data_IF_888368004242
#
_entry.id   IF_888368004242
#
_cell.length_a   1.000
_cell.length_b   1.000
_cell.length_c   1.000
_cell.angle_alpha   90.00
_cell.angle_beta   90.00
_cell.angle_gamma   90.00
#
_symmetry.space_group_name_H-M   'P 1'
#
loop_
_entity.id
_entity.type
_entity.pdbx_description
1 polymer ?
#
# COMPACT_ATOMS: atom_id res chain seq x y z
N UNK A 1 -2.13 12.85 16.50
CA UNK A 1 -3.61 12.39 17.78
C UNK A 1 -2.90 11.38 18.67
N UNK A 2 -3.22 11.48 19.90
CA UNK A 2 -2.25 10.78 20.85
C UNK A 2 -1.62 8.90 20.63
N UNK A 3 -1.52 8.45 19.68
CA UNK A 3 -0.82 7.68 19.40
C UNK A 3 0.34 7.72 18.96
N UNK A 4 1.05 8.96 18.59
CA UNK A 4 2.24 9.63 18.39
C UNK A 4 3.41 9.48 19.71
N UNK A 5 3.04 9.56 20.88
CA UNK A 5 3.20 9.96 21.89
C UNK A 5 3.47 8.81 23.01
N UNK A 6 3.48 7.49 22.63
CA UNK A 6 3.41 6.45 23.67
C UNK A 6 2.70 6.81 25.07
N UNK A 7 2.20 7.29 24.63
CA UNK A 7 0.56 7.44 26.36
C UNK A 7 -0.49 6.47 25.98
N UNK A 8 -0.07 5.31 25.48
CA UNK A 8 -1.50 4.40 24.76
C UNK A 8 -2.09 3.90 26.69
N UNK A 9 -3.18 4.64 27.24
CA UNK A 9 -4.14 3.82 27.95
C UNK A 9 -4.89 2.53 27.27
N UNK A 10 -4.43 1.80 28.62
CA UNK A 10 -5.38 0.36 28.31
C UNK A 10 -6.62 0.89 27.40
N UNK A 11 -7.58 1.67 27.96
CA UNK A 11 -8.46 2.52 27.04
C UNK A 11 -7.88 2.40 25.26
N UNK A 12 -7.43 2.65 24.35
CA UNK A 12 -6.99 3.01 23.50
C UNK A 12 -6.47 1.35 23.00
N UNK A 13 -6.22 0.34 23.52
CA UNK A 13 -5.96 -0.59 23.31
C UNK A 13 -7.41 -1.81 23.11
N UNK A 14 -8.54 -1.25 24.35
CA UNK A 14 -9.49 -1.73 23.91
C UNK A 14 -10.27 -1.35 23.15
N UNK A 15 -10.29 0.05 22.74
CA UNK A 15 -10.95 0.60 21.52
C UNK A 15 -10.39 -0.24 20.53
N UNK A 16 -9.43 -0.20 19.92
CA UNK A 16 -8.71 -1.26 18.93
C UNK A 16 -8.59 -2.64 19.10
N UNK A 17 -8.47 -3.55 20.14
CA UNK A 17 -9.18 -4.48 20.01
C UNK A 17 -10.63 -5.35 20.19
N UNK A 18 -11.42 -3.82 20.36
CA UNK A 18 -12.78 -4.14 19.93
C UNK A 18 -13.48 -3.72 18.48
N UNK A 19 -12.29 -4.34 17.59
CA UNK A 19 -12.24 -3.92 16.19
C UNK A 19 -11.78 -5.37 15.63
N UNK A 20 -12.01 -6.68 16.57
CA UNK A 20 -11.43 -7.66 16.05
C UNK A 20 -12.47 -8.46 15.02
N UNK A 21 -12.12 -8.85 13.89
CA UNK A 21 -12.80 -9.39 12.78
C UNK A 21 -11.94 -11.05 12.54
N UNK A 22 -12.68 -11.95 13.17
CA UNK A 22 -11.48 -13.34 13.55
C UNK A 22 -11.88 -13.84 11.93
N UNK A 23 -12.97 -13.91 10.99
CA UNK A 23 -13.27 -14.75 10.31
C UNK A 23 -13.46 -13.47 9.19
N UNK A 24 -12.09 -13.13 8.81
CA UNK A 24 -12.37 -11.58 7.69
C UNK A 24 -12.40 -12.08 6.46
N UNK A 25 -12.64 -12.08 5.33
CA UNK A 25 -12.07 -12.69 4.16
C UNK A 25 -11.81 -11.34 3.03
N UNK A 26 -10.89 -11.15 2.29
CA UNK A 26 -10.57 -10.14 1.56
C UNK A 26 -11.40 -10.04 0.51
N UNK A 27 -11.68 -9.18 0.23
CA UNK A 27 -12.56 -8.70 -1.02
C UNK A 27 -14.31 -8.77 -0.67
N UNK A 28 -14.84 -9.20 0.14
CA UNK A 28 -16.39 -8.98 1.03
C UNK A 28 -16.86 -8.04 1.06
N UNK A 29 -15.84 -6.79 1.64
CA UNK A 29 -16.07 -5.71 1.55
C UNK A 29 -15.40 -4.58 0.69
N UNK A 30 -16.53 -3.68 -0.08
CA UNK A 30 -15.79 -3.29 -1.30
C UNK A 30 -15.05 -1.84 -0.75
N UNK A 31 -14.08 -2.48 -1.72
CA UNK A 31 -12.77 -1.00 -1.45
C UNK A 31 -11.57 -0.96 0.02
N UNK A 32 -11.92 -2.12 0.61
CA UNK A 32 -11.48 -2.91 1.94
C UNK A 32 -10.12 -3.15 1.27
N UNK A 33 -8.85 -2.80 1.74
CA UNK A 33 -7.30 -3.27 1.47
C UNK A 33 -7.21 -4.03 2.84
N UNK A 34 -6.18 -5.57 2.76
CA UNK A 34 -5.65 -6.09 3.97
C UNK A 34 -4.53 -5.64 3.66
N UNK A 35 -3.36 -5.12 5.07
CA UNK A 35 -2.35 -5.01 6.03
C UNK A 35 -2.06 -6.31 6.13
N UNK A 36 -1.12 -6.46 5.10
CA UNK A 36 0.41 -7.32 5.71
C UNK A 36 1.48 -7.32 6.54
N UNK A 37 2.44 -7.92 6.85
CA UNK A 37 3.73 -7.34 7.27
C UNK A 37 4.75 -8.10 6.28
N UNK A 38 4.49 -9.15 5.59
CA UNK A 38 5.44 -9.55 4.65
C UNK A 38 5.10 -9.56 3.32
N UNK A 39 5.82 -9.67 2.39
CA UNK A 39 5.55 -9.65 0.76
C UNK A 39 4.83 -10.94 0.38
N UNK A 40 5.13 -12.04 0.73
CA UNK A 40 4.79 -13.55 0.74
C UNK A 40 3.24 -13.79 1.14
N UNK A 41 2.87 -12.85 2.23
CA UNK A 41 1.72 -13.38 2.66
C UNK A 41 0.60 -12.07 1.67
N UNK A 42 0.85 -11.00 1.35
CA UNK A 42 0.34 -10.00 0.62
C UNK A 42 0.14 -10.82 -1.14
N UNK A 43 1.32 -11.23 -1.59
CA UNK A 43 1.42 -11.87 -2.66
C UNK A 43 0.11 -13.26 -2.67
N UNK A 44 -0.03 -13.97 -1.80
CA UNK A 44 -1.06 -14.95 -1.48
C UNK A 44 -2.27 -14.46 -1.26
N UNK A 45 -2.45 -13.64 -0.72
CA UNK A 45 -3.73 -13.20 -1.02
C UNK A 45 -4.55 -12.62 -2.21
N UNK A 46 -3.79 -11.51 -2.81
CA UNK A 46 -3.92 -11.06 -3.70
C UNK A 46 -3.76 -12.14 -5.39
N UNK A 47 -2.88 -13.00 -5.22
CA UNK A 47 -2.77 -14.21 -6.30
C UNK A 47 -4.59 -14.74 -5.39
N UNK A 48 -4.39 -15.47 -4.32
CA UNK A 48 -6.06 -16.00 -4.08
C UNK A 48 -7.20 -15.48 -4.79
N UNK A 49 -7.34 -13.95 -4.37
CA UNK A 49 -8.45 -13.41 -5.26
C UNK A 49 -8.47 -12.74 -6.13
N UNK A 50 -7.61 -13.00 -7.17
CA UNK A 50 -7.21 -13.06 -8.25
C UNK A 50 -8.29 -14.19 -9.41
N UNK A 51 -7.43 -15.48 -8.23
CA UNK A 51 -7.52 -17.15 -9.07
C UNK A 51 -9.12 -16.96 -8.91
N UNK A 52 -9.63 -16.68 -7.92
CA UNK A 52 -11.76 -16.65 -7.84
C UNK A 52 -12.21 -16.16 -8.39
N UNK A 53 -11.35 -15.57 -9.64
CA UNK A 53 -12.44 -14.26 -10.31
C UNK A 53 -12.27 -15.03 -11.50
N UNK A 54 -13.86 -15.38 -12.32
CA UNK A 54 -13.88 -15.64 -13.51
C UNK A 54 -13.03 -14.66 -14.87
N UNK A 55 -13.20 -15.56 -15.35
CA UNK A 55 -12.39 -14.84 -17.25
C UNK A 55 -10.98 -14.96 -16.67
N UNK A 56 -10.80 -14.72 -18.26
CA UNK A 56 -9.18 -14.50 -18.37
C UNK A 56 -8.24 -13.89 -18.08
N UNK A 57 -7.34 -14.33 -17.65
CA UNK A 57 -5.91 -13.63 -17.09
C UNK A 57 -5.15 -12.58 -17.78
N UNK A 58 -5.47 -11.71 -18.06
CA UNK A 58 -4.35 -10.60 -18.52
C UNK A 58 -3.24 -10.22 -17.50
N UNK A 59 -2.30 -9.87 -18.78
CA UNK A 59 -0.99 -9.84 -18.20
C UNK A 59 -0.21 -8.46 -19.02
N UNK A 60 0.53 -7.80 -18.06
CA UNK A 60 1.54 -6.92 -19.33
C UNK A 60 2.94 -6.49 -18.30
N UNK A 61 3.81 -7.19 -19.49
CA UNK A 61 5.72 -7.13 -18.95
C UNK A 61 5.96 -5.29 -19.04
N UNK A 62 6.63 -5.58 -18.10
CA UNK A 62 7.07 -3.88 -17.90
C UNK A 62 8.00 -3.50 -19.54
N UNK A 63 8.24 -2.30 -19.98
CA UNK A 63 9.04 -1.92 -21.06
C UNK A 63 9.89 -0.87 -20.18
N UNK A 64 11.46 -1.69 -20.21
CA UNK A 64 12.45 -0.71 -19.72
C UNK A 64 13.54 -0.47 -20.72
N UNK A 65 13.64 0.82 -20.59
CA UNK A 65 14.85 1.80 -21.09
C UNK A 65 15.94 2.08 -20.31
N UNK A 66 17.28 2.43 -20.97
CA UNK A 66 18.49 3.36 -20.16
C UNK A 66 18.57 2.26 -18.97
N UNK A 67 18.54 2.51 -17.67
CA UNK A 67 19.52 1.64 -16.12
C UNK A 67 18.09 1.45 -15.75
N UNK A 68 17.10 1.69 -16.40
CA UNK A 68 15.67 1.37 -15.35
C UNK A 68 15.73 0.15 -15.54
N UNK A 69 15.24 -0.68 -14.07
CA UNK A 69 14.89 -1.67 -13.84
C UNK A 69 13.69 -2.26 -12.94
N UNK A 70 13.33 -3.92 -12.69
CA UNK A 70 12.24 -3.81 -11.19
C UNK A 70 12.98 -3.37 -9.94
N UNK A 71 14.22 -3.27 -9.95
CA UNK A 71 14.53 -2.97 -8.89
C UNK A 71 13.97 -1.62 -8.65
N UNK A 72 14.19 -0.92 -9.52
CA UNK A 72 14.96 0.95 -9.42
C UNK A 72 13.34 1.79 -9.81
N UNK A 73 12.37 1.04 -10.08
CA UNK A 73 11.05 1.45 -10.36
C UNK A 73 9.83 1.13 -9.31
N UNK A 74 8.76 1.78 -9.09
CA UNK A 74 7.47 1.14 -7.86
C UNK A 74 6.75 0.58 -8.65
N UNK A 75 6.98 0.00 -10.16
CA UNK A 75 5.98 -0.58 -10.88
C UNK A 75 6.43 -2.50 -11.16
N UNK A 76 5.02 -3.39 -11.13
CA UNK A 76 5.44 -4.81 -11.23
C UNK A 76 6.20 -4.96 -12.62
N UNK A 77 7.20 -5.94 -12.56
CA UNK A 77 7.84 -5.96 -14.14
C UNK A 77 6.64 -6.79 -14.38
N UNK A 78 5.66 -7.82 -14.24
CA UNK A 78 4.64 -8.22 -14.79
C UNK A 78 3.20 -7.83 -13.98
N UNK A 79 2.66 -6.83 -14.34
CA UNK A 79 1.05 -6.62 -13.70
C UNK A 79 0.09 -7.31 -14.54
N UNK A 80 -0.72 -8.38 -13.21
CA UNK A 80 -1.08 -9.44 -14.07
C UNK A 80 -3.40 -8.74 -13.02
N UNK A 81 -4.23 -9.39 -13.79
CA UNK A 81 -5.28 -8.60 -13.83
C UNK A 81 -6.54 -9.69 -14.62
N UNK A 82 -7.57 -9.22 -13.88
CA UNK A 82 -9.22 -9.61 -14.38
C UNK A 82 -10.07 -8.63 -14.40
N UNK A 83 -10.94 -8.81 -15.62
CA UNK A 83 -12.35 -7.86 -15.04
C UNK A 83 -12.80 -8.26 -13.49
N UNK A 84 -12.88 -7.62 -12.52
CA UNK A 84 -13.63 -7.44 -11.47
C UNK A 84 -12.40 -7.81 -10.49
N UNK A 85 -10.84 -7.55 -10.87
CA UNK A 85 -9.82 -7.12 -9.99
C UNK A 85 -9.88 -5.87 -8.95
N UNK A 86 -9.68 -5.90 -7.94
CA UNK A 86 -9.36 -5.09 -7.45
C UNK A 86 -7.95 -4.44 -7.16
N UNK A 87 -7.61 -3.22 -7.54
CA UNK A 87 -6.19 -2.55 -7.47
C UNK A 87 -6.16 -1.46 -6.87
N UNK A 88 -4.99 -1.22 -6.49
CA UNK A 88 -4.23 0.41 -5.73
C UNK A 88 -3.24 0.74 -6.79
N UNK A 89 -3.84 2.19 -6.80
CA UNK A 89 -3.08 3.44 -8.15
C UNK A 89 -1.38 3.19 -7.50
N UNK A 90 -0.68 3.29 -7.36
CA UNK A 90 0.94 3.12 -7.47
C UNK A 90 1.58 4.87 -7.82
N UNK A 91 0.72 5.62 -8.05
CA UNK A 91 1.65 6.88 -8.65
C UNK A 91 0.71 7.65 -8.67
N UNK A 92 0.36 9.59 -9.12
CA UNK A 92 -0.26 10.21 -9.03
C UNK A 92 -0.44 10.56 -10.51
N UNK A 93 -1.81 10.76 -10.76
CA UNK A 93 -1.52 11.34 -12.21
C UNK A 93 -1.79 12.52 -12.50
N UNK A 94 -0.90 13.35 -13.04
CA UNK A 94 -0.72 14.75 -13.87
C UNK A 94 -2.11 15.59 -13.76
N UNK A 95 -2.66 15.09 -14.65
CA UNK A 95 -4.48 15.53 -14.67
C UNK A 95 -5.46 15.08 -13.36
N UNK A 96 -4.85 14.38 -11.90
CA UNK A 96 -5.75 14.10 -11.10
C UNK A 96 -6.80 13.31 -11.36
N UNK A 97 -6.60 12.36 -11.98
CA UNK A 97 -7.62 11.29 -12.47
C UNK A 97 -7.42 10.22 -11.64
N UNK A 98 -6.07 9.91 -10.64
CA UNK A 98 -5.95 9.21 -9.41
C UNK A 98 -4.85 9.35 -9.01
N UNK A 99 -4.37 8.91 -7.72
CA UNK A 99 -3.74 9.01 -6.32
C UNK A 99 -3.54 8.11 -6.03
N UNK A 100 -1.75 8.32 -5.38
CA UNK A 100 -1.30 6.77 -5.63
C UNK A 100 -1.97 6.64 -3.86
N UNK A 101 -2.56 5.31 -3.73
CA UNK A 101 -3.54 4.71 -3.03
C UNK A 101 -4.82 4.82 -2.84
N UNK A 102 -4.77 5.31 -4.13
CA UNK A 102 -6.61 4.94 -4.87
C UNK A 102 -6.86 3.40 -4.98
N UNK A 103 -7.93 2.86 -4.15
CA UNK A 103 -8.77 1.85 -4.91
C UNK A 103 -9.96 1.96 -5.70
N UNK A 104 -9.49 0.68 -6.57
CA UNK A 104 -10.53 0.68 -7.76
C UNK A 104 -10.90 -0.70 -8.30
N UNK A 105 -11.35 -0.77 -9.36
CA UNK A 105 -12.09 -2.39 -9.62
C UNK A 105 -12.33 -2.49 -10.92
N UNK A 106 -11.20 -3.08 -11.62
CA UNK A 106 -11.27 -3.65 -13.12
C UNK A 106 -12.30 -3.62 -13.70
N UNK A 107 -13.25 -3.21 -14.76
CA UNK A 107 -14.11 -2.91 -15.19
C UNK A 107 -14.33 -3.33 -16.87
N UNK A 108 -12.78 -3.91 -17.29
CA UNK A 108 -12.63 -4.07 -19.01
C UNK A 108 -11.37 -3.55 -19.07
N UNK A 109 -11.38 -3.80 -20.67
CA UNK A 109 -9.93 -3.22 -21.30
C UNK A 109 -10.59 -3.10 -22.77
N UNK A 110 -9.89 -1.87 -23.27
CA UNK A 110 -9.96 -1.31 -24.55
C UNK A 110 -8.79 -0.92 -25.20
N UNK A 111 -7.98 -1.95 -26.38
CA UNK A 111 -6.22 -2.01 -26.21
C UNK A 111 -6.00 -2.11 -25.48
N UNK A 112 -4.86 -0.88 -24.89
CA UNK A 112 -3.82 -0.65 -24.30
C UNK A 112 -4.37 0.16 -22.87
N UNK A 113 -5.79 0.17 -22.56
CA UNK A 113 -6.31 1.04 -21.81
C UNK A 113 -7.32 0.13 -21.12
N UNK A 114 -6.86 0.37 -19.68
CA UNK A 114 -7.36 -0.45 -18.82
C UNK A 114 -8.51 0.53 -18.22
N UNK A 115 -10.04 0.19 -18.10
CA UNK A 115 -11.40 0.20 -17.70
C UNK A 115 -11.23 0.20 -16.15
N UNK A 116 -10.81 1.42 -15.04
CA UNK A 116 -11.21 1.49 -13.68
C UNK A 116 -12.73 1.86 -13.12
N UNK A 117 -13.33 1.27 -12.39
CA UNK A 117 -14.42 2.17 -11.62
C UNK A 117 -13.35 2.50 -10.09
N UNK A 118 -13.13 3.67 -10.28
CA UNK A 118 -12.83 3.99 -8.11
C UNK A 118 -13.82 3.17 -7.34
N UNK A 119 -13.43 3.09 -5.96
CA UNK A 119 -14.53 2.86 -4.67
C UNK A 119 -15.36 4.00 -4.71
N UNK A 120 -15.16 5.27 -5.19
CA UNK A 120 -16.53 6.50 -5.39
C UNK A 120 -17.09 6.07 -6.36
N UNK A 121 -17.31 5.13 -7.47
CA UNK A 121 -18.04 5.90 -8.47
C UNK A 121 -16.99 5.96 -9.35
N UNK A 122 -16.34 6.28 -9.89
CA UNK A 122 -16.05 7.12 -11.09
C UNK A 122 -15.19 6.03 -11.95
N UNK A 123 -15.50 6.31 -12.98
CA UNK A 123 -14.86 5.48 -14.23
C UNK A 123 -14.13 6.37 -14.80
N UNK A 124 -12.40 5.51 -14.84
CA UNK A 124 -11.41 6.17 -14.93
C UNK A 124 -10.58 5.17 -16.74
N UNK A 125 -10.22 5.59 -16.98
CA UNK A 125 -9.41 5.23 -18.41
C UNK A 125 -7.68 5.13 -17.65
N UNK A 126 -7.46 4.31 -17.52
CA UNK A 126 -6.18 3.94 -17.40
C UNK A 126 -4.96 3.31 -18.26
N UNK A 127 -4.47 4.31 -19.29
CA UNK A 127 -3.47 3.99 -19.91
C UNK A 127 -1.86 3.08 -19.11
N UNK A 128 -1.16 2.84 -19.92
CA UNK A 128 0.19 2.72 -18.99
C UNK A 128 0.57 3.97 -19.47
N UNK A 129 1.77 4.16 -18.40
CA UNK A 129 2.41 5.35 -17.96
C UNK A 129 3.83 5.02 -17.70
N UNK A 130 5.14 6.48 -17.89
CA UNK A 130 5.70 6.33 -17.58
C UNK A 130 6.58 6.58 -16.37
N UNK A 131 7.64 5.71 -15.85
CA UNK A 131 8.10 5.88 -14.60
C UNK A 131 9.60 5.93 -14.77
N UNK A 132 10.08 7.63 -14.41
CA UNK A 132 11.84 7.98 -14.36
C UNK A 132 12.44 7.24 -13.78
N UNK A 133 13.81 6.83 -13.86
CA UNK A 133 14.63 6.30 -13.19
C UNK A 133 15.66 7.70 -13.18
N UNK A 134 16.09 8.46 -12.18
CA UNK A 134 17.04 9.37 -11.74
C UNK A 134 18.42 9.15 -11.07
N UNK A 135 19.85 9.69 -11.33
CA UNK A 135 20.58 9.56 -10.90
C UNK A 135 21.12 10.89 -10.33
N UNK A 136 21.85 10.56 -9.98
CA UNK A 136 22.75 11.68 -9.15
C UNK A 136 24.27 11.42 -9.66
N UNK A 137 24.84 12.58 -10.44
CA UNK A 137 26.16 12.79 -11.20
C UNK A 137 26.92 13.94 -10.72
N UNK A 138 27.88 13.44 -10.09
CA UNK A 138 28.48 15.36 -9.75
C UNK A 138 28.91 15.96 -10.85
N UNK A 139 28.67 17.01 -11.37
CA UNK A 139 28.84 18.50 -12.06
C UNK A 139 29.59 19.43 -11.29
N UNK A 140 30.86 19.64 -11.35
CA UNK A 140 31.70 20.63 -10.93
C UNK A 140 31.09 20.47 -9.13
N UNK A 141 31.51 19.42 -8.49
CA UNK A 141 31.68 19.52 -7.02
C UNK A 141 30.03 19.38 -6.35
N UNK A 142 28.97 19.34 -7.09
CA UNK A 142 27.29 19.47 -6.88
C UNK A 142 26.89 18.63 -7.69
N UNK A 143 26.19 17.57 -6.65
CA UNK A 143 25.31 16.11 -7.04
C UNK A 143 24.01 16.96 -8.13
N UNK A 144 24.32 16.52 -9.27
CA UNK A 144 22.88 17.12 -10.50
C UNK A 144 22.65 15.82 -10.45
N UNK A 145 20.93 16.33 -10.54
CA UNK A 145 19.98 14.59 -10.83
C UNK A 145 19.92 14.57 -12.45
N UNK A 146 20.14 13.23 -12.74
CA UNK A 146 19.75 13.72 -14.38
C UNK A 146 18.69 11.79 -14.91
N UNK A 147 18.34 11.53 -15.32
CA UNK A 147 17.11 11.08 -16.14
C UNK A 147 18.50 9.93 -16.60
N UNK A 148 18.17 8.77 -15.89
CA UNK A 148 18.96 7.56 -16.14
C UNK A 148 18.31 6.10 -16.94
N UNK A 149 17.29 6.57 -16.65
CA UNK A 149 15.83 4.92 -17.70
C UNK A 149 14.98 5.54 -17.34
N UNK A 150 14.25 5.04 -18.09
CA UNK A 150 12.47 4.88 -17.42
C UNK A 150 12.04 3.28 -17.38
N UNK A 151 10.71 3.03 -17.50
CA UNK A 151 9.98 2.19 -17.26
C UNK A 151 8.71 2.18 -17.60
N UNK A 152 7.70 1.76 -18.58
CA UNK A 152 6.52 1.71 -19.11
C UNK A 152 5.55 0.72 -18.69
N UNK A 153 4.63 0.91 -17.93
CA UNK A 153 4.11 0.16 -17.06
C UNK A 153 2.70 0.58 -16.51
N UNK A 154 1.37 -0.09 -16.45
CA UNK A 154 0.29 0.12 -16.01
C UNK A 154 0.25 1.20 -14.40
N UNK A 155 -0.42 1.70 -14.14
CA UNK A 155 -0.04 2.18 -12.45
C UNK A 155 -0.69 1.80 -11.78
N UNK A 156 -0.75 0.56 -11.67
CA UNK A 156 -1.44 -0.36 -10.29
C UNK A 156 -0.88 -1.51 -10.45
N UNK A 157 -1.47 -1.99 -9.18
CA UNK A 157 -0.95 -3.51 -8.78
C UNK A 157 -2.15 -3.81 -8.14
N UNK A 158 -2.45 -5.04 -8.02
CA UNK A 158 -3.47 -5.89 -6.84
C UNK A 158 -3.47 -5.65 -5.52
N UNK A 159 -4.46 -4.90 -5.40
CA UNK A 159 -5.27 -4.39 -4.37
C UNK A 159 -6.15 -5.04 -3.27
N UNK A 160 -5.89 -6.06 -2.94
CA UNK A 160 -7.07 -7.28 -1.76
C UNK A 160 -6.18 -6.67 -0.73
N UNK A 161 -4.43 -6.92 -0.88
CA UNK A 161 -3.49 -7.02 0.15
C UNK A 161 -2.37 -5.70 -0.27
N UNK A 162 -1.82 -5.45 0.68
CA UNK A 162 -0.72 -4.47 0.58
C UNK A 162 0.58 -4.92 2.02
N UNK A 163 1.71 -4.77 1.84
CA UNK A 163 2.83 -4.83 3.15
C UNK A 163 2.74 -3.55 3.92
N UNK A 164 2.43 -3.61 5.30
CA UNK A 164 2.44 -2.48 6.07
C UNK A 164 4.00 -0.90 5.80
N UNK A 165 4.91 -1.54 5.06
CA UNK A 165 5.94 -0.91 4.15
C UNK A 165 5.71 -0.96 3.13
N UNK A 166 5.15 -1.17 2.06
CA UNK A 166 4.83 -0.62 0.76
C UNK A 166 3.33 0.38 1.27
N UNK A 167 2.99 0.64 2.39
CA UNK A 167 1.56 1.40 2.42
C UNK A 167 2.25 2.63 2.98
N UNK A 168 3.47 2.71 3.21
CA UNK A 168 4.27 3.76 4.25
C UNK A 168 3.70 5.50 3.13
N UNK A 169 3.19 6.29 3.63
CA UNK A 169 2.90 7.72 3.03
C UNK A 169 1.41 7.26 2.67
N UNK A 170 0.51 6.40 2.11
CA UNK A 170 -0.52 5.89 1.62
C UNK A 170 -1.93 6.47 3.00
N UNK A 171 -3.15 6.54 2.68
CA UNK A 171 -4.54 6.47 3.12
C UNK A 171 -5.13 5.32 2.76
N UNK A 172 -5.97 4.73 3.30
CA UNK A 172 -7.25 4.24 2.92
C UNK A 172 -8.49 4.15 3.87
N UNK A 173 -9.44 4.24 3.20
CA UNK A 173 -11.06 4.48 4.03
C UNK A 173 -11.38 3.23 4.87
N UNK A 174 -10.93 2.26 4.18
CA UNK A 174 -10.94 0.71 4.80
C UNK A 174 -10.12 -0.26 4.73
N UNK A 175 -9.60 -0.26 6.27
CA UNK A 175 -8.18 -1.30 6.52
C UNK A 175 -8.70 -2.70 7.39
N UNK A 176 -8.34 -3.72 6.60
CA UNK A 176 -8.07 -4.98 7.69
C UNK A 176 -6.59 -5.28 8.18
N UNK A 177 -6.65 -5.39 9.10
CA UNK A 177 -4.86 -5.71 9.65
C UNK A 177 -4.57 -7.03 9.88
N UNK A 178 -4.30 -7.92 9.28
CA UNK A 178 -3.60 -9.19 9.25
C UNK A 178 -2.46 -9.29 10.07
N UNK A 179 -2.81 -9.89 11.47
CA UNK A 179 -1.78 -9.65 12.45
C UNK A 179 -1.51 -11.85 12.63
N UNK A 180 -2.13 -12.37 12.00
CA UNK A 180 -2.09 -14.01 12.51
C UNK A 180 -1.12 -14.36 13.13
N UNK A 181 0.11 -13.93 11.79
CA UNK A 181 1.44 -14.20 12.23
C UNK A 181 2.25 -12.98 13.06
N UNK A 182 2.21 -12.90 14.59
CA UNK A 182 2.84 -12.33 15.49
C UNK A 182 4.53 -12.15 15.08
N UNK A 183 5.28 -13.12 14.33
CA UNK A 183 6.93 -13.18 14.27
C UNK A 183 6.97 -12.06 12.99
N UNK A 184 5.85 -12.11 12.22
CA UNK A 184 5.90 -11.29 10.61
C UNK A 184 6.31 -9.65 10.90
N UNK A 185 6.02 -9.18 11.90
CA UNK A 185 6.13 -7.55 12.18
C UNK A 185 7.71 -6.73 12.72
N UNK A 186 8.19 -6.11 12.78
CA UNK A 186 9.16 -5.58 13.60
C UNK A 186 8.41 -4.37 14.42
N UNK A 187 9.20 -3.95 15.47
CA UNK A 187 8.80 -2.99 16.24
C UNK A 187 8.30 -1.65 15.16
N UNK A 188 7.37 -0.77 15.39
CA UNK A 188 6.90 0.43 14.84
C UNK A 188 5.90 -0.19 13.79
N UNK A 189 5.90 -1.05 12.46
CA UNK A 189 5.67 -1.94 11.74
C UNK A 189 3.78 -1.79 12.05
N UNK A 190 3.51 -2.10 13.07
CA UNK A 190 1.98 -2.26 13.82
C UNK A 190 1.50 -1.10 13.91
N UNK A 191 2.36 0.62 14.59
CA UNK A 191 2.07 1.72 14.20
C UNK A 191 1.44 2.47 12.48
N UNK A 192 2.64 1.83 11.56
CA UNK A 192 2.56 2.27 10.23
C UNK A 192 1.38 1.33 10.03
N UNK A 193 0.83 0.51 10.36
CA UNK A 193 -0.50 -0.28 9.27
C UNK A 193 -1.86 0.59 10.16
N UNK A 194 -1.77 1.04 11.60
CA UNK A 194 -2.68 1.83 12.17
C UNK A 194 -3.23 3.14 11.79
N UNK A 195 -1.73 3.37 11.57
CA UNK A 195 -1.98 5.07 10.82
C UNK A 195 -2.43 4.63 9.15
N UNK A 196 -2.85 3.84 8.79
CA UNK A 196 -3.04 3.82 7.47
C UNK A 196 -4.51 4.23 7.24
N UNK A 197 -5.65 3.63 8.34
CA UNK A 197 -6.92 3.61 8.26
C UNK A 197 -7.09 5.46 8.66
N UNK A 198 -7.95 6.20 8.12
CA UNK A 198 -8.64 7.41 8.21
C UNK A 198 -9.44 8.11 9.38
N UNK A 199 -10.18 6.76 9.94
CA UNK A 199 -11.01 6.35 10.93
C UNK A 199 -10.72 5.31 11.62
N UNK A 200 -11.17 5.16 13.20
CA UNK A 200 -11.17 3.86 13.86
C UNK A 200 -12.40 2.88 13.12
N UNK A 201 -13.47 3.81 12.97
CA UNK A 201 -14.53 3.18 12.91
C UNK A 201 -14.69 2.00 11.14
N UNK A 202 -13.60 2.24 10.47
CA UNK A 202 -13.22 1.56 9.57
C UNK A 202 -11.92 0.58 9.50
N UNK A 203 -11.81 0.76 10.19
CA UNK A 203 -9.87 -0.27 11.20
C UNK A 203 -11.00 -1.38 11.46
N UNK A 204 -10.51 -2.51 11.01
CA UNK A 204 -10.66 -4.17 11.49
C UNK A 204 -9.33 -5.08 11.92
N UNK A 205 -9.26 -5.91 12.82
CA UNK A 205 -8.00 -6.60 13.13
C UNK A 205 -8.07 -8.13 12.97
N UNK A 206 -7.18 -9.10 12.44
CA UNK A 206 -7.37 -10.49 12.63
C UNK A 206 -7.54 -10.93 13.94
N UNK A 207 -6.94 -10.26 14.98
CA UNK A 207 -7.10 -11.13 16.15
C UNK A 207 -6.72 -9.59 17.30
N UNK A 208 -6.94 -9.98 18.75
CA UNK A 208 -6.53 -8.94 19.87
C UNK A 208 -5.25 -8.92 19.31
N UNK A 209 -4.76 -7.47 19.76
CA UNK A 209 -3.46 -6.82 20.28
C UNK A 209 -3.01 -6.98 21.57
N UNK A 210 -1.77 -7.63 21.86
CA UNK A 210 -1.16 -7.79 23.21
C UNK A 210 -0.30 -6.23 23.51
N UNK A 211 0.03 -5.92 24.54
CA UNK A 211 0.23 -4.49 24.61
C UNK A 211 1.82 -4.78 23.93
N UNK A 212 2.53 -5.83 24.48
CA UNK A 212 3.93 -6.47 24.25
C UNK A 212 4.30 -5.98 22.26
N UNK A 213 3.13 -6.07 21.78
CA UNK A 213 3.16 -5.85 20.29
C UNK A 213 3.38 -4.56 19.90
N UNK A 214 3.09 -3.58 20.52
CA UNK A 214 2.92 -2.01 20.17
C UNK A 214 4.04 -1.31 20.85
N UNK A 215 5.22 -2.29 21.33
CA UNK A 215 6.63 -1.26 21.81
C UNK A 215 6.49 -0.37 20.91
N UNK A 216 6.46 0.73 21.03
CA UNK A 216 7.51 1.97 20.40
C UNK A 216 8.77 1.76 20.40
N UNK A 217 9.46 1.91 19.34
CA UNK A 217 11.04 2.19 19.58
C UNK A 217 11.30 3.15 20.55
N UNK A 218 11.82 2.59 21.17
CA UNK A 218 12.14 3.93 22.66
C UNK A 218 13.22 4.85 22.08
N UNK A 219 14.22 4.55 20.69
CA UNK A 219 14.77 5.52 20.55
C UNK A 219 14.45 6.40 19.50
N UNK A 220 13.27 6.35 18.95
CA UNK A 220 12.21 7.59 18.12
C UNK A 220 11.27 8.49 19.23
N UNK A 221 11.50 8.02 20.74
CA UNK A 221 10.89 8.89 21.60
C UNK A 221 12.04 9.59 22.19
N UNK A 222 12.83 8.85 22.74
CA UNK A 222 14.53 9.93 22.81
C UNK A 222 14.85 10.92 21.86
N UNK A 223 14.69 10.85 20.91
CA UNK A 223 15.11 11.51 19.84
C UNK A 223 14.05 12.44 19.51
N UNK A 224 12.65 12.10 19.45
CA UNK A 224 11.71 13.05 19.58
C UNK A 224 11.52 13.94 20.96
N UNK A 225 12.32 13.78 22.58
CA UNK A 225 12.70 14.60 23.43
C UNK A 225 13.85 15.17 23.30
N UNK A 226 14.82 14.82 22.87
CA UNK A 226 16.13 15.33 21.99
C UNK A 226 15.69 16.67 21.31
N UNK A 227 14.64 16.89 20.36
CA UNK A 227 14.59 17.76 19.76
C UNK A 227 13.51 19.06 20.36
N UNK A 228 12.49 18.37 21.51
CA UNK A 228 11.86 19.18 22.50
C UNK A 228 12.98 20.05 23.49
N UNK A 229 13.86 19.32 24.37
CA UNK A 229 14.49 20.25 25.16
C UNK A 229 15.78 20.57 24.03
N UNK A 230 15.60 20.90 23.13
CA UNK A 230 16.64 21.81 22.08
C UNK A 230 16.54 23.02 21.09
N UNK A 231 14.88 23.27 21.78
CA UNK A 231 14.38 24.23 21.07
C UNK A 231 13.60 25.24 22.15
#
# INVERSE_FOLDING_TARGET
TKIRHSRQTTTDLDLINGRVVATYVPGQEEGTITIVFTNAKADTVNKTMLDKLPGELLQSRTSYSGEATNARVPCEDIVRFKDGAQIVFINNDSSGRWYNGLIGTVTGVNGDVVKVTSRYGQKIDVPKVEFVVWDYVDKHGAPERVDSGSAFQYPFKLGWAITAHKSQGQTFDRVHIDITDAKAFADGQMYVALSRCRTLENLTISRRIHSKEIMVNKEAEEYSEKIRKAG
#
